data_IF_360055452150
#
_entry.id   IF_360055452150
#
_cell.length_a   1.000
_cell.length_b   1.000
_cell.length_c   1.000
_cell.angle_alpha   90.00
_cell.angle_beta   90.00
_cell.angle_gamma   90.00
#
_symmetry.space_group_name_H-M   'P 1'
#
loop_
_entity.id
_entity.type
_entity.pdbx_description
1 polymer ?
#
# COMPACT_ATOMS: atom_id res chain seq x y z
N UNK A 1 -3.23 -0.59 -13.53
CA UNK A 1 -2.92 0.54 -13.15
C UNK A 1 -2.26 1.03 -11.54
N UNK A 2 -0.82 1.54 -11.75
CA UNK A 2 -0.32 1.60 -10.47
C UNK A 2 -1.17 2.54 -9.32
N UNK A 3 -1.88 2.19 -8.30
CA UNK A 3 -2.14 3.05 -7.21
C UNK A 3 -1.58 3.02 -5.87
N UNK A 4 -1.64 4.28 -5.34
CA UNK A 4 -0.86 4.44 -3.97
C UNK A 4 -2.19 4.46 -3.13
N UNK A 5 -1.95 3.99 -1.68
CA UNK A 5 -3.11 4.32 -0.96
C UNK A 5 -2.44 3.98 0.45
N UNK A 6 -3.09 5.32 0.90
CA UNK A 6 -2.46 5.35 2.13
C UNK A 6 -3.43 5.07 3.15
N UNK A 7 -3.19 4.70 4.65
CA UNK A 7 -4.16 3.85 5.80
C UNK A 7 -4.69 2.59 5.55
N UNK A 8 -3.73 1.91 4.54
CA UNK A 8 -4.36 0.46 4.01
C UNK A 8 -4.65 -0.48 5.13
N UNK A 9 -3.79 -0.42 6.09
CA UNK A 9 -3.89 -1.62 6.85
C UNK A 9 -5.06 -2.00 7.46
N UNK A 10 -6.29 -1.24 7.48
CA UNK A 10 -7.29 -1.24 8.55
C UNK A 10 -8.47 -0.61 7.70
N UNK A 11 -9.39 -0.95 8.07
CA UNK A 11 -10.80 -0.23 7.82
C UNK A 11 -11.12 0.70 6.62
N UNK A 12 -11.87 1.82 6.14
CA UNK A 12 -12.01 2.00 4.62
C UNK A 12 -10.86 1.52 3.61
N UNK A 13 -9.47 2.00 4.01
CA UNK A 13 -8.61 1.99 3.13
C UNK A 13 -8.19 0.79 3.24
N UNK A 14 -8.37 -0.08 3.83
CA UNK A 14 -8.20 -1.95 3.14
C UNK A 14 -9.18 -2.39 2.26
N UNK A 15 -10.62 -1.87 2.53
CA UNK A 15 -11.17 -2.34 1.58
C UNK A 15 -11.33 -0.96 0.00
N UNK A 16 -10.46 -0.54 0.01
CA UNK A 16 -10.48 0.64 -1.32
C UNK A 16 -9.03 -0.51 -1.63
N UNK A 17 -8.33 -0.81 -1.40
CA UNK A 17 -6.93 -2.09 -1.70
C UNK A 17 -7.78 -3.01 -2.34
N UNK A 18 -8.69 -3.30 -1.49
CA UNK A 18 -9.34 -4.90 -2.12
C UNK A 18 -10.34 -4.94 -3.43
N UNK A 19 -10.91 -3.36 -3.35
CA UNK A 19 -11.47 -3.46 -4.55
C UNK A 19 -10.98 -3.10 -5.60
N UNK A 20 -9.53 -2.25 -5.49
CA UNK A 20 -8.58 -1.92 -6.33
C UNK A 20 -7.76 -3.10 -7.09
N UNK A 21 -7.62 -3.81 -6.39
CA UNK A 21 -7.04 -5.51 -6.61
C UNK A 21 -7.71 -6.56 -7.67
N UNK A 22 -8.54 -5.93 -7.61
CA UNK A 22 -10.42 -7.08 -7.90
C UNK A 22 -10.44 -6.38 -9.22
N UNK A 23 -10.03 -4.72 -9.07
CA UNK A 23 -10.13 -4.38 -10.73
C UNK A 23 -8.83 -4.33 -11.58
N UNK A 24 -7.71 -5.18 -11.17
CA UNK A 24 -6.78 -5.71 -11.86
C UNK A 24 -5.78 -4.59 -11.29
N UNK A 25 -5.34 -3.47 -10.74
CA UNK A 25 -4.72 -2.67 -10.29
C UNK A 25 -3.42 -3.43 -9.05
N UNK A 26 -2.43 -3.15 -9.78
CA UNK A 26 -1.20 -3.28 -8.75
C UNK A 26 -0.82 -1.94 -7.30
N UNK A 27 -1.26 -2.20 -6.59
CA UNK A 27 -1.72 -1.73 -5.47
C UNK A 27 -0.39 -1.69 -4.42
N UNK A 28 0.03 -0.20 -4.11
CA UNK A 28 1.01 -0.28 -3.47
C UNK A 28 0.63 0.74 -1.93
N UNK A 29 0.46 -0.23 -1.05
CA UNK A 29 0.22 0.23 0.41
C UNK A 29 1.03 1.08 1.09
N UNK A 30 0.75 2.17 2.03
CA UNK A 30 1.37 2.85 3.16
C UNK A 30 0.82 2.99 4.51
N UNK A 31 1.11 2.42 5.81
CA UNK A 31 0.44 2.51 6.94
C UNK A 31 1.53 2.35 7.62
N UNK A 32 0.95 2.67 9.22
CA UNK A 32 1.92 2.38 10.46
C UNK A 32 2.06 1.17 10.78
N UNK A 33 1.08 0.22 9.98
CA UNK A 33 0.87 -0.91 11.10
C UNK A 33 0.85 -1.83 9.65
N UNK A 34 1.57 -2.97 9.63
CA UNK A 34 1.27 -4.21 8.69
C UNK A 34 0.43 -5.22 9.52
N UNK A 35 -0.65 -5.00 9.63
CA UNK A 35 -1.98 -5.77 10.24
C UNK A 35 -2.32 -7.35 9.69
N UNK A 36 -2.68 -8.07 10.43
CA UNK A 36 -2.91 -9.23 9.84
C UNK A 36 -4.18 -9.45 8.45
N UNK A 37 -5.04 -8.75 8.98
CA UNK A 37 -5.71 -8.49 7.53
C UNK A 37 -5.16 -7.92 6.23
N UNK A 38 -4.33 -7.13 6.37
CA UNK A 38 -3.52 -6.78 4.92
C UNK A 38 -2.50 -7.44 4.39
N UNK A 39 -1.98 -8.84 6.05
CA UNK A 39 -1.26 -9.93 4.86
C UNK A 39 -2.11 -10.93 4.36
N UNK A 40 -3.18 -11.23 4.90
CA UNK A 40 -4.31 -11.89 4.16
C UNK A 40 -4.60 -11.70 3.14
N UNK A 41 -4.75 -9.91 2.84
CA UNK A 41 -4.64 -9.84 1.37
C UNK A 41 -3.52 -9.64 0.27
N UNK A 42 -2.70 -9.70 1.19
CA UNK A 42 -1.24 -9.84 0.15
C UNK A 42 -1.42 -11.51 -0.55
N UNK A 43 -1.69 -12.37 0.65
CA UNK A 43 -1.71 -13.72 0.27
C UNK A 43 -2.22 -14.26 -1.13
N UNK A 44 -3.67 -13.41 -0.94
CA UNK A 44 -4.65 -13.64 -2.19
C UNK A 44 -4.30 -12.90 -3.29
N UNK A 45 -3.38 -12.06 -3.37
CA UNK A 45 -2.86 -11.16 -4.32
C UNK A 45 -1.34 -11.10 -4.60
N UNK A 46 -0.90 -11.90 -4.61
CA UNK A 46 0.82 -11.97 -4.50
C UNK A 46 0.95 -11.44 -6.27
N UNK A 47 2.29 -10.33 -5.88
CA UNK A 47 2.96 -9.82 -6.98
C UNK A 47 2.40 -8.90 -7.08
N UNK A 48 0.85 -8.07 -6.69
CA UNK A 48 -0.21 -7.02 -7.09
C UNK A 48 -0.13 -5.93 -5.51
N UNK A 49 0.29 -6.69 -4.85
CA UNK A 49 -0.03 -5.69 -3.73
C UNK A 49 1.19 -5.73 -3.14
N UNK A 50 1.64 -4.67 -2.46
CA UNK A 50 3.13 -4.00 -1.96
C UNK A 50 2.61 -3.09 -0.62
N UNK A 51 3.64 -3.27 0.46
CA UNK A 51 3.62 -2.54 1.60
C UNK A 51 4.55 -1.90 1.60
N UNK A 52 4.81 -0.40 2.75
CA UNK A 52 5.60 -0.05 3.40
C UNK A 52 5.10 0.78 4.52
N UNK A 53 5.98 0.22 5.62
CA UNK A 53 5.57 0.76 7.14
C UNK A 53 5.93 2.12 6.81
N UNK A 54 5.24 3.22 7.11
CA UNK A 54 5.62 4.74 7.26
C UNK A 54 4.73 5.35 8.53
N UNK A 55 5.24 6.27 9.03
CA UNK A 55 4.46 7.11 10.11
C UNK A 55 4.03 8.24 9.29
N UNK A 56 3.00 8.78 8.68
CA UNK A 56 2.92 9.84 8.22
C UNK A 56 2.92 11.28 8.75
N UNK A 57 3.17 10.78 10.16
CA UNK A 57 4.08 11.95 10.87
C UNK A 57 5.08 12.87 10.98
N UNK A 58 5.88 11.52 9.78
CA UNK A 58 7.25 12.05 9.19
C UNK A 58 7.04 12.19 8.18
N UNK A 59 7.26 13.98 7.23
CA UNK A 59 7.26 14.09 5.92
C UNK A 59 8.25 13.94 5.62
N UNK A 60 9.18 13.54 6.11
CA UNK A 60 10.55 13.82 5.64
C UNK A 60 11.08 12.27 5.38
N UNK A 61 10.42 11.26 6.48
CA UNK A 61 9.94 9.82 6.10
C UNK A 61 9.40 9.40 4.84
N UNK A 62 8.33 10.02 4.68
CA UNK A 62 7.54 9.62 4.00
C UNK A 62 7.80 10.18 2.36
N UNK A 63 8.29 11.35 2.18
CA UNK A 63 8.97 11.50 1.33
C UNK A 63 10.09 10.71 0.51
N UNK A 64 10.92 10.67 0.99
CA UNK A 64 12.22 9.53 1.00
C UNK A 64 11.64 7.88 0.82
N UNK A 65 11.18 7.95 1.48
CA UNK A 65 11.09 6.16 1.55
C UNK A 65 9.76 5.88 0.15
N UNK A 66 8.71 6.60 0.78
CA UNK A 66 7.48 6.00 -0.13
C UNK A 66 7.47 6.71 -1.84
N UNK A 67 7.99 7.97 -2.10
CA UNK A 67 8.21 8.16 -3.82
C UNK A 67 9.39 8.06 -4.31
N UNK A 68 10.28 7.45 -2.92
CA UNK A 68 11.56 6.89 -3.62
C UNK A 68 10.82 5.12 -4.15
N UNK A 69 11.12 4.86 -3.12
CA UNK A 69 10.55 3.31 -3.39
C UNK A 69 9.63 2.79 -3.87
N UNK A 70 8.72 3.36 -4.17
CA UNK A 70 6.99 3.13 -5.25
C UNK A 70 7.18 3.53 -6.14
N UNK A 71 7.03 5.17 -6.46
CA UNK A 71 6.68 5.57 -7.50
C UNK A 71 8.20 5.69 -8.54
N UNK A 72 9.29 5.48 -8.37
CA UNK A 72 10.52 5.83 -9.45
C UNK A 72 9.84 4.44 -9.62
N UNK A 73 10.09 3.18 -8.99
CA UNK A 73 9.71 1.87 -9.26
C UNK A 73 8.63 1.18 -10.28
N UNK A 74 8.00 2.28 -10.60
CA UNK A 74 6.62 1.81 -10.97
C UNK A 74 6.41 2.91 -12.34
N UNK A 75 7.16 3.76 -12.41
CA UNK A 75 6.88 4.36 -13.36
C UNK A 75 7.80 3.86 -14.82
#
# INVERSE_FOLDING_TARGET
MNILVTGCSRGVGLEICRVLLRQGNTVYGIARSHTPEFQRLEAEYPGVLFFKSVDLADSVGVRKNVFRDFIVNTV
#
